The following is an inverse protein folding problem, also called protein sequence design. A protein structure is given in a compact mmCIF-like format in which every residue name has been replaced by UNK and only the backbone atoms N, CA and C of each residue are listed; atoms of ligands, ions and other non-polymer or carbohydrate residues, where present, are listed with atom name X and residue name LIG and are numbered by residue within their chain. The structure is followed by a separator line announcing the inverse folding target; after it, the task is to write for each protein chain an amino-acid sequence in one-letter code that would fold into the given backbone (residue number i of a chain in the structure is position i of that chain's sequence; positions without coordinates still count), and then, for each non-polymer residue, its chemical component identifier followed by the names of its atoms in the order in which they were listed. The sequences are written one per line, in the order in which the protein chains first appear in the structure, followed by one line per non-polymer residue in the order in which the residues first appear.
data_IF_109756794229
#
_entry.id   IF_109756794229
#
_cell.length_a   1.000
_cell.length_b   1.000
_cell.length_c   1.000
_cell.angle_alpha   90.00
_cell.angle_beta   90.00
_cell.angle_gamma   90.00
#
_symmetry.space_group_name_H-M   'P 1'
#
loop_
_entity.id
_entity.type
_entity.pdbx_description
1 polymer ?
#
# COMPACT_ATOMS: atom_id res chain seq x y z
N UNK A 1 17.29 11.24 -11.54
CA UNK A 1 17.72 10.16 -11.73
C UNK A 1 19.16 11.38 -12.58
N UNK A 2 20.66 10.29 -12.92
CA UNK A 2 21.74 10.90 -13.37
C UNK A 2 22.47 9.84 -13.89
N UNK A 3 23.11 10.12 -15.04
CA UNK A 3 23.82 8.59 -15.51
C UNK A 3 25.35 8.70 -15.69
N UNK A 4 25.69 10.10 -14.82
CA UNK A 4 26.94 10.18 -14.60
C UNK A 4 27.20 10.26 -12.82
N UNK A 5 28.34 10.22 -12.55
CA UNK A 5 28.95 10.20 -11.09
C UNK A 5 29.93 11.92 -11.02
N UNK A 6 30.06 12.37 -10.33
CA UNK A 6 30.34 13.64 -9.38
C UNK A 6 31.22 13.86 -10.73
N UNK A 7 32.52 12.96 -10.50
CA UNK A 7 33.99 13.43 -11.40
C UNK A 7 33.99 13.10 -12.67
N UNK A 8 32.48 13.07 -13.44
CA UNK A 8 31.94 13.10 -14.36
C UNK A 8 31.74 11.87 -15.66
N UNK A 9 32.01 10.75 -14.82
CA UNK A 9 32.51 9.34 -15.60
C UNK A 9 30.79 8.58 -15.36
N UNK A 10 30.73 7.74 -16.67
CA UNK A 10 29.09 7.07 -16.78
C UNK A 10 28.81 6.30 -15.45
N UNK A 11 27.91 6.36 -15.18
CA UNK A 11 27.55 5.28 -13.95
C UNK A 11 26.76 3.72 -15.08
N UNK A 12 27.35 2.62 -13.86
CA UNK A 12 26.82 1.75 -15.07
C UNK A 12 25.98 0.39 -14.73
N UNK A 13 25.41 1.38 -13.63
CA UNK A 13 23.61 0.97 -13.05
C UNK A 13 22.34 1.89 -13.22
N UNK A 14 21.47 1.38 -12.87
CA UNK A 14 20.16 2.01 -12.66
C UNK A 14 20.37 2.85 -11.31
N UNK A 15 19.86 4.38 -11.81
CA UNK A 15 20.51 5.12 -10.44
C UNK A 15 18.68 5.57 -10.18
N UNK A 16 18.26 6.82 -9.63
CA UNK A 16 17.50 7.20 -8.75
C UNK A 16 16.07 6.70 -9.29
N UNK A 17 15.26 6.28 -8.28
CA UNK A 17 13.59 5.89 -8.86
C UNK A 17 12.67 6.41 -9.77
N UNK A 18 11.92 6.02 -9.74
CA UNK A 18 10.43 6.80 -10.32
C UNK A 18 9.49 6.81 -9.45
N UNK A 19 9.37 7.49 -8.85
CA UNK A 19 8.19 7.96 -7.52
C UNK A 19 7.02 8.63 -8.12
N UNK A 20 6.17 7.87 -7.48
CA UNK A 20 4.85 8.33 -7.80
C UNK A 20 3.48 7.86 -7.00
N UNK A 21 2.46 8.13 -6.79
CA UNK A 21 1.96 7.96 -5.41
C UNK A 21 0.42 8.44 -5.56
N UNK A 22 -0.40 9.00 -5.36
CA UNK A 22 -1.80 9.12 -4.69
C UNK A 22 -2.60 9.23 -2.95
N UNK A 23 -3.00 9.80 -2.35
CA UNK A 23 -3.47 9.71 -1.20
C UNK A 23 -4.47 8.36 -1.16
N UNK A 24 -4.38 7.45 -0.11
CA UNK A 24 -4.91 6.64 0.32
C UNK A 24 -6.46 7.29 0.56
N UNK A 25 -7.88 6.76 0.05
CA UNK A 25 -7.80 5.15 -0.23
C UNK A 25 -7.45 5.25 -1.60
N UNK A 26 -7.65 6.62 -2.40
CA UNK A 26 -7.72 6.78 -3.95
C UNK A 26 -6.65 6.05 -4.96
N UNK A 27 -6.12 5.80 -4.33
CA UNK A 27 -4.64 4.98 -5.04
C UNK A 27 -5.03 3.21 -4.98
N UNK A 28 -5.58 3.16 -3.99
CA UNK A 28 -6.22 1.75 -3.92
C UNK A 28 -7.07 1.27 -5.23
N UNK A 29 -7.74 2.12 -5.59
CA UNK A 29 -8.86 1.83 -6.63
C UNK A 29 -8.71 2.36 -8.29
N UNK A 30 -7.27 2.72 -8.54
CA UNK A 30 -6.19 2.91 -8.96
C UNK A 30 -5.17 1.72 -9.41
N UNK A 31 -4.47 2.05 -9.11
CA UNK A 31 -2.97 0.97 -9.23
C UNK A 31 -2.82 -0.05 -8.04
N UNK A 32 -3.46 -0.41 -7.32
CA UNK A 32 -3.01 -1.12 -6.11
C UNK A 32 -3.10 -2.84 -6.60
N UNK A 33 -3.86 -2.73 -7.81
CA UNK A 33 -3.81 -4.29 -8.44
C UNK A 33 -2.66 -4.47 -8.87
N UNK A 34 -1.79 -3.40 -9.52
CA UNK A 34 -0.66 -3.98 -10.24
C UNK A 34 0.32 -4.19 -8.73
N UNK A 35 0.23 -3.29 -7.39
CA UNK A 35 1.00 -3.38 -6.62
C UNK A 35 0.93 -4.57 -6.04
N UNK A 36 -0.02 -5.54 -5.55
CA UNK A 36 -0.63 -6.78 -4.86
C UNK A 36 -0.08 -7.82 -6.15
N UNK A 37 -0.65 -8.15 -7.39
CA UNK A 37 -0.15 -8.97 -8.35
C UNK A 37 0.90 -9.02 -9.11
N UNK A 38 1.29 -7.79 -9.60
CA UNK A 38 2.50 -7.77 -10.72
C UNK A 38 3.59 -6.96 -10.19
N UNK A 39 4.50 -6.49 -10.71
CA UNK A 39 5.63 -5.85 -10.50
C UNK A 39 5.61 -5.57 -8.67
N UNK A 40 6.59 -6.00 -8.18
CA UNK A 40 6.81 -5.18 -6.79
C UNK A 40 7.42 -3.96 -7.01
N UNK A 41 6.63 -3.08 -6.62
CA UNK A 41 6.92 -1.53 -6.11
C UNK A 41 6.74 -1.50 -4.51
N UNK A 42 8.09 -1.03 -4.39
CA UNK A 42 8.29 -1.01 -3.01
C UNK A 42 7.37 0.13 -2.11
N UNK A 43 6.47 0.50 -1.32
CA UNK A 43 5.13 1.64 -1.06
C UNK A 43 5.92 2.28 0.12
N UNK A 44 5.93 3.53 0.15
CA UNK A 44 6.06 4.42 1.72
C UNK A 44 4.23 4.51 1.94
N UNK A 45 3.53 4.68 2.98
CA UNK A 45 2.53 4.84 3.59
C UNK A 45 2.89 5.64 4.71
N UNK A 46 2.01 6.71 4.71
CA UNK A 46 2.23 7.84 5.14
C UNK A 46 0.87 8.29 6.31
N UNK A 47 0.68 7.78 7.32
CA UNK A 47 -0.83 8.34 7.76
C UNK A 47 -0.75 8.92 9.30
N UNK A 48 -1.73 9.80 9.76
CA UNK A 48 -1.85 10.62 10.51
C UNK A 48 -2.79 9.80 11.89
N UNK A 49 -3.05 9.87 13.22
CA UNK A 49 -3.56 9.55 14.37
C UNK A 49 -4.73 10.53 14.12
N UNK A 50 -4.63 11.51 13.95
CA UNK A 50 -5.76 12.86 14.06
C UNK A 50 -5.82 13.31 12.64
N UNK A 51 -7.25 12.68 12.20
CA UNK A 51 -8.00 13.48 11.23
C UNK A 51 -8.00 15.23 11.25
N UNK A 52 -7.61 15.95 10.57
CA UNK A 52 -7.73 17.50 10.92
C UNK A 52 -9.46 17.75 10.58
N UNK A 53 -10.39 17.17 10.19
CA UNK A 53 -11.87 16.89 10.16
C UNK A 53 -12.63 15.73 10.15
N UNK A 54 -12.06 14.59 11.56
CA UNK A 54 -12.84 13.63 11.60
C UNK A 54 -14.46 13.96 11.92
N UNK A 55 -14.98 12.93 11.41
CA UNK A 55 -16.25 13.11 11.39
C UNK A 55 -16.93 11.73 12.23
N UNK A 56 -17.58 11.63 13.33
CA UNK A 56 -18.59 10.33 13.50
C UNK A 56 -20.19 10.64 13.41
N UNK A 57 -20.61 9.60 12.57
CA UNK A 57 -21.85 10.08 12.39
C UNK A 57 -22.67 9.07 13.66
N UNK A 58 -23.98 9.43 14.33
CA UNK A 58 -24.98 8.47 15.10
C UNK A 58 -25.43 7.50 14.13
N UNK A 59 -25.22 6.53 14.63
CA UNK A 59 -25.22 4.71 14.03
C UNK A 59 -23.82 4.06 13.85
N UNK A 60 -22.90 5.06 13.31
CA UNK A 60 -21.82 4.42 12.67
C UNK A 60 -20.85 3.61 13.47
N UNK A 61 -20.48 2.95 13.15
CA UNK A 61 -19.41 1.52 13.82
C UNK A 61 -18.23 2.35 14.09
N UNK A 62 -17.28 3.24 13.79
CA UNK A 62 -16.41 3.98 13.71
C UNK A 62 -16.12 5.21 13.01
N UNK A 63 -15.15 6.27 13.32
CA UNK A 63 -15.25 7.51 12.72
C UNK A 63 -14.91 7.76 11.22
N UNK A 64 -14.89 8.60 10.45
CA UNK A 64 -14.49 8.50 8.87
C UNK A 64 -12.95 8.74 9.19
N UNK A 65 -12.37 9.05 10.00
CA UNK A 65 -10.68 8.89 9.87
C UNK A 65 -10.53 7.20 10.24
N UNK A 66 -11.39 6.64 11.31
CA UNK A 66 -10.92 5.01 11.87
C UNK A 66 -10.65 4.84 10.36
N UNK A 67 -12.00 4.81 9.29
CA UNK A 67 -11.98 3.92 8.72
C UNK A 67 -11.01 3.89 7.55
N UNK A 68 -10.77 5.50 7.20
CA UNK A 68 -9.72 5.86 6.38
C UNK A 68 -8.36 4.65 7.04
N UNK A 69 -8.02 4.83 8.30
CA UNK A 69 -6.88 4.12 8.92
C UNK A 69 -6.76 2.48 8.55
N UNK A 70 -8.27 1.80 8.83
CA UNK A 70 -8.08 0.64 8.83
C UNK A 70 -7.40 0.45 7.51
N UNK A 71 -7.61 0.84 6.54
CA UNK A 71 -7.08 0.89 5.15
C UNK A 71 -5.23 0.98 5.00
N UNK A 72 -4.88 2.36 5.86
CA UNK A 72 -3.63 2.38 5.76
C UNK A 72 -2.79 0.78 6.75
N UNK A 73 -3.20 -0.19 7.65
CA UNK A 73 -3.07 -0.72 8.71
C UNK A 73 -3.08 -2.13 7.46
N UNK A 74 -4.05 -2.45 6.62
CA UNK A 74 -4.48 -3.70 6.32
C UNK A 74 -3.58 -3.67 4.46
N UNK A 75 -3.63 -2.38 4.33
CA UNK A 75 -2.19 -2.57 2.86
C UNK A 75 -1.09 -2.82 3.15
N UNK A 76 -0.59 -2.64 4.42
CA UNK A 76 0.98 -2.88 4.34
C UNK A 76 0.93 -4.33 5.20
N UNK A 77 0.13 -5.00 5.35
CA UNK A 77 0.07 -6.24 5.96
C UNK A 77 -0.01 -7.36 4.80
N UNK A 78 -1.14 -6.90 4.10
CA UNK A 78 -1.63 -7.33 2.89
C UNK A 78 -0.55 -7.50 2.05
N UNK A 79 0.62 -6.74 1.62
CA UNK A 79 1.47 -6.47 0.71
C UNK A 79 2.49 -7.48 1.60
N UNK A 80 2.77 -7.33 3.01
CA UNK A 80 3.63 -8.30 3.38
C UNK A 80 3.42 -9.56 3.48
N UNK A 81 2.16 -10.15 4.12
CA UNK A 81 1.75 -11.66 3.58
C UNK A 81 1.00 -12.74 2.92
N UNK A 82 0.26 -11.42 1.98
CA UNK A 82 -0.53 -11.96 0.77
C UNK A 82 -1.44 -13.17 1.26
N UNK A 83 -1.81 -14.18 0.76
CA UNK A 83 -2.76 -14.88 0.40
C UNK A 83 -2.33 -16.50 -0.18
N UNK A 84 -2.00 -17.13 0.40
CA UNK A 84 -1.81 -18.88 -0.27
C UNK A 84 -2.71 -19.10 -0.91
N UNK A 85 -2.61 -20.14 -2.28
CA UNK A 85 -3.64 -20.96 -2.33
C UNK A 85 -4.38 -21.67 -2.12
N UNK A 86 -3.59 -22.48 -0.76
CA UNK A 86 -4.43 -22.76 -0.28
C UNK A 86 -5.78 -22.48 0.88
N UNK A 87 -5.29 -21.02 1.37
CA UNK A 87 -5.94 -20.05 2.10
C UNK A 87 -7.58 -19.61 0.78
N UNK A 88 -6.98 -19.60 -0.15
CA UNK A 88 -7.81 -19.36 -0.97
C UNK A 88 -9.11 -20.36 -1.95
N UNK A 89 -8.25 -21.52 -1.56
CA UNK A 89 -9.38 -22.18 -1.62
C UNK A 89 -10.56 -22.80 -0.39
N UNK A 90 -9.69 -22.45 0.61
CA UNK A 90 -10.60 -22.92 1.71
C UNK A 90 -11.68 -21.56 1.66
N UNK A 91 -11.20 -20.18 1.76
CA UNK A 91 -12.48 -19.34 1.57
C UNK A 91 -13.63 -19.33 0.35
N UNK A 92 -13.04 -19.97 -0.79
CA UNK A 92 -13.73 -20.20 -1.79
C UNK A 92 -14.19 -21.47 -1.91
N UNK A 93 -14.43 -23.02 -1.58
CA UNK A 93 -14.19 -24.51 -2.00
C UNK A 93 -15.02 -24.39 -3.35
N UNK A 94 -16.14 -23.29 -3.43
CA UNK A 94 -17.05 -23.85 -5.02
C UNK A 94 -16.60 -22.78 -6.45
N UNK A 95 -15.05 -21.99 -5.96
CA UNK A 95 -14.42 -21.75 -7.19
C UNK A 95 -13.61 -23.39 -7.70
N UNK A 96 -13.44 -23.04 -9.45
CA UNK A 96 -13.05 -23.64 -10.19
C UNK A 96 -11.71 -23.22 -10.08
N UNK A 97 -11.36 -25.01 -10.21
CA UNK A 97 -9.51 -24.61 -10.00
C UNK A 97 -8.92 -24.05 -10.85
N UNK A 98 -8.95 -24.25 -11.49
CA UNK A 98 -8.22 -23.02 -12.80
C UNK A 98 -8.34 -21.52 -12.35
N UNK A 99 -9.49 -20.68 -11.74
CA UNK A 99 -9.62 -19.64 -10.77
C UNK A 99 -8.85 -19.34 -9.48
N UNK A 100 -8.83 -20.53 -9.06
CA UNK A 100 -7.78 -19.77 -7.51
C UNK A 100 -6.68 -19.08 -8.04
N UNK A 101 -5.92 -19.61 -9.16
CA UNK A 101 -4.81 -18.89 -8.97
C UNK A 101 -4.74 -17.21 -9.32
N UNK A 102 -5.91 -16.77 -9.84
CA UNK A 102 -6.09 -15.14 -10.13
C UNK A 102 -6.46 -14.22 -8.59
N UNK A 103 -6.74 -14.87 -7.38
CA UNK A 103 -7.34 -14.98 -6.35
C UNK A 103 -5.68 -14.51 -5.57
N UNK A 104 -4.75 -15.41 -5.81
CA UNK A 104 -3.28 -15.55 -5.07
C UNK A 104 -2.70 -14.31 -4.88
N UNK A 105 -2.18 -13.88 -3.87
CA UNK A 105 -1.45 -12.86 -3.27
C UNK A 105 -0.39 -13.24 -2.97
N UNK A 106 0.93 -13.22 -3.68
CA UNK A 106 2.44 -13.78 -3.44
C UNK A 106 2.86 -13.05 -1.92
N UNK A 107 2.66 -11.87 -1.09
CA UNK A 107 2.76 -11.18 -0.01
C UNK A 107 4.42 -11.22 -0.40
N UNK A 108 5.27 -10.74 0.15
CA UNK A 108 6.56 -10.35 0.43
C UNK A 108 6.81 -9.46 -0.23
N UNK A 109 6.04 -8.26 -0.12
CA UNK A 109 6.48 -7.32 -1.10
C UNK A 109 6.11 -5.93 -0.12
N UNK A 110 7.56 -4.92 -0.13
CA UNK A 110 8.24 -4.22 1.20
C UNK A 110 7.15 -2.75 1.48
N UNK A 111 7.05 -2.80 2.30
CA UNK A 111 6.66 -1.45 2.71
C UNK A 111 7.24 -0.63 3.34
N UNK A 112 7.10 0.61 4.07
CA UNK A 112 7.60 1.55 5.33
C UNK A 112 6.14 2.01 5.46
N UNK A 113 5.64 2.26 7.02
CA UNK A 113 4.75 2.85 7.95
C UNK A 113 5.51 4.31 8.88
N UNK A 114 5.13 4.77 7.90
CA UNK A 114 4.96 6.52 8.93
C UNK A 114 3.87 6.58 9.22
N UNK A 115 3.82 6.76 10.88
CA UNK A 115 2.65 7.21 11.56
C UNK A 115 2.88 9.49 12.26
N UNK A 116 2.09 10.09 11.82
CA UNK A 116 2.33 10.73 12.57
C UNK A 116 1.41 11.03 13.49
N UNK A 117 1.48 11.58 15.12
CA UNK A 117 0.51 12.01 16.04
C UNK A 117 -0.92 13.12 15.48
N UNK A 118 -0.45 14.34 14.37
CA UNK A 118 -1.27 15.27 13.82
C UNK A 118 -0.50 15.47 13.00
N UNK A 119 -0.90 16.57 11.69
CA UNK A 119 -0.31 17.51 10.99
C UNK A 119 -0.92 18.48 11.10
N UNK A 120 0.49 19.19 11.76
CA UNK A 120 0.35 20.75 12.01
C UNK A 120 1.61 21.23 11.50
N UNK A 121 1.73 22.71 11.47
CA UNK A 121 3.17 23.25 11.01
C UNK A 121 4.64 22.84 11.38
N UNK A 122 4.26 22.38 12.61
CA UNK A 122 5.34 21.50 13.28
C UNK A 122 5.93 20.38 12.30
N UNK A 123 4.95 19.37 11.88
CA UNK A 123 5.53 18.36 11.49
C UNK A 123 5.68 18.33 10.26
N UNK A 124 4.80 19.50 9.69
CA UNK A 124 5.03 19.60 7.36
C UNK A 124 6.66 20.38 7.93
#
# INVERSE_FOLDING_TARGET
GKGVFLDGSPVPFATGEIVFGEPGTNGQHSFYQLIHQGRPVPCDFVGVCIGQQAVYLDGEPVSNHDELMSNFFAQADALAYGKTLDQVREEDPELPEELLPHKVFQGNRPSLSILLPKLETYQI
#
